data_IF_927306405948
#
_entry.id   IF_927306405948
#
_cell.length_a   1.000
_cell.length_b   1.000
_cell.length_c   1.000
_cell.angle_alpha   90.00
_cell.angle_beta   90.00
_cell.angle_gamma   90.00
#
_symmetry.space_group_name_H-M   'P 1'
#
loop_
_entity.id
_entity.type
_entity.pdbx_description
1 polymer ?
#
# COMPACT_ATOMS: atom_id res chain seq x y z
N UNK A 1 -13.53 -18.06 12.66
CA UNK A 1 -13.32 -16.73 12.00
C UNK A 1 -12.47 -15.79 12.32
N UNK A 2 -11.89 -15.71 11.12
CA UNK A 2 -10.02 -15.29 11.61
C UNK A 2 -10.33 -13.03 11.19
N UNK A 3 -9.31 -12.42 11.71
CA UNK A 3 -9.25 -11.36 11.74
C UNK A 3 -7.97 -10.85 11.11
N UNK A 4 -7.75 -9.99 9.78
CA UNK A 4 -6.71 -9.01 9.80
C UNK A 4 -7.19 -7.85 9.36
N UNK A 5 -6.11 -7.18 10.13
CA UNK A 5 -5.53 -5.83 9.50
C UNK A 5 -5.19 -5.35 8.58
N UNK A 6 -5.62 -4.33 7.51
CA UNK A 6 -4.53 -3.66 6.65
C UNK A 6 -4.82 -2.26 6.96
N UNK A 7 -3.09 -1.71 6.34
CA UNK A 7 -3.39 -0.20 6.76
C UNK A 7 -2.16 0.38 5.99
N UNK A 8 -2.66 1.38 5.13
CA UNK A 8 -1.65 2.16 4.34
C UNK A 8 -0.84 2.98 5.30
N UNK A 9 0.35 2.86 4.63
CA UNK A 9 1.23 4.29 5.63
C UNK A 9 0.56 5.52 5.41
N UNK A 10 0.89 6.19 6.60
CA UNK A 10 0.73 7.71 6.43
C UNK A 10 1.69 8.47 5.32
N UNK A 11 1.02 9.63 5.36
CA UNK A 11 0.95 10.92 4.42
C UNK A 11 2.75 10.59 4.64
N UNK A 12 3.24 10.55 3.27
CA UNK A 12 4.91 10.49 2.77
C UNK A 12 5.01 11.69 2.24
N UNK A 13 6.03 12.27 2.43
CA UNK A 13 6.79 13.73 2.02
C UNK A 13 6.30 14.04 0.45
N UNK A 14 6.45 12.99 -0.38
CA UNK A 14 5.89 12.49 -2.03
C UNK A 14 4.50 12.75 -2.28
N UNK A 15 3.71 12.39 -1.13
CA UNK A 15 2.11 12.52 -0.69
C UNK A 15 2.00 13.95 -0.98
N UNK A 16 2.39 14.27 -0.47
CA UNK A 16 2.35 15.96 0.23
C UNK A 16 2.80 16.83 -1.01
N UNK A 17 3.86 16.31 -1.95
CA UNK A 17 4.62 17.32 -2.63
C UNK A 17 3.81 16.69 -4.19
N UNK A 18 2.57 16.18 -3.87
CA UNK A 18 1.89 15.28 -5.21
C UNK A 18 2.74 14.90 -5.93
N UNK A 19 4.16 13.87 -5.83
CA UNK A 19 4.72 13.09 -6.88
C UNK A 19 4.62 11.40 -6.97
N UNK A 20 4.62 11.36 -8.03
CA UNK A 20 4.70 9.69 -8.57
C UNK A 20 5.67 9.20 -7.02
N UNK A 21 5.34 8.18 -6.46
CA UNK A 21 6.61 7.47 -5.45
C UNK A 21 7.11 6.21 -5.72
N UNK A 22 5.78 5.42 -6.08
CA UNK A 22 6.37 4.26 -6.80
C UNK A 22 7.29 3.34 -5.45
N UNK A 23 8.36 2.68 -6.20
CA UNK A 23 9.94 2.51 -5.46
C UNK A 23 10.79 3.08 -4.72
N UNK A 24 10.73 4.16 -4.95
CA UNK A 24 11.29 5.64 -4.89
C UNK A 24 11.01 5.80 -2.85
N UNK A 25 12.68 5.26 -2.20
CA UNK A 25 12.05 5.36 -0.53
C UNK A 25 11.98 6.73 0.04
N UNK A 26 10.96 7.07 -0.07
CA UNK A 26 10.75 8.33 0.49
C UNK A 26 9.96 8.42 2.00
N UNK A 27 10.12 9.02 2.60
CA UNK A 27 10.12 9.01 4.52
C UNK A 27 8.59 9.42 4.74
N UNK A 28 7.90 9.75 6.08
CA UNK A 28 7.14 10.01 6.32
C UNK A 28 7.40 11.65 6.78
N UNK A 29 5.90 12.42 6.30
CA UNK A 29 5.90 13.67 7.23
C UNK A 29 5.56 13.42 8.50
N UNK A 30 5.75 14.57 8.98
CA UNK A 30 5.03 15.20 10.37
C UNK A 30 3.72 14.24 10.56
N UNK A 31 2.87 15.12 9.79
CA UNK A 31 1.41 14.40 9.31
C UNK A 31 1.61 12.64 9.43
N UNK A 32 2.21 12.49 8.63
CA UNK A 32 2.50 11.14 8.46
C UNK A 32 2.67 10.13 9.51
N UNK A 33 3.44 10.61 10.11
CA UNK A 33 3.53 10.40 11.68
C UNK A 33 2.66 10.42 12.67
N UNK A 34 2.01 11.49 12.86
CA UNK A 34 1.06 11.69 13.50
C UNK A 34 -0.34 10.75 13.26
N UNK A 35 -0.96 10.50 12.07
CA UNK A 35 -1.46 9.85 11.56
C UNK A 35 -1.23 8.10 11.84
N UNK A 36 0.04 7.66 12.22
CA UNK A 36 0.45 6.55 12.17
C UNK A 36 -0.06 6.30 14.12
N UNK A 37 0.67 7.33 15.22
CA UNK A 37 0.34 7.42 16.27
C UNK A 37 -0.79 7.02 16.65
N UNK A 38 -2.47 7.40 15.83
CA UNK A 38 -3.62 8.11 15.73
C UNK A 38 -4.22 6.26 15.65
N UNK A 39 -3.55 5.91 14.34
CA UNK A 39 -3.81 4.22 14.43
C UNK A 39 -3.79 3.61 15.26
N UNK A 40 -2.57 3.48 15.72
CA UNK A 40 -1.74 2.37 16.94
C UNK A 40 -2.45 3.06 18.20
N UNK A 41 -3.15 4.30 18.61
CA UNK A 41 -3.82 4.44 19.57
C UNK A 41 -4.96 3.70 19.66
N UNK A 42 -5.91 3.93 18.22
CA UNK A 42 -7.56 3.24 18.04
C UNK A 42 -7.50 2.33 17.85
N UNK A 43 -6.18 1.22 17.13
CA UNK A 43 -6.26 -0.49 17.44
C UNK A 43 -6.34 -0.50 18.67
N UNK A 44 -5.14 -0.02 19.83
CA UNK A 44 -5.16 -0.58 21.00
C UNK A 44 -6.87 -0.47 21.71
N UNK A 45 -6.87 1.52 21.74
CA UNK A 45 -8.46 1.40 21.90
C UNK A 45 -9.54 0.36 22.28
N UNK A 46 -9.71 0.04 20.70
CA UNK A 46 -10.31 -1.38 19.97
C UNK A 46 -10.22 -2.08 20.28
N UNK A 47 -9.44 -2.51 21.30
CA UNK A 47 -8.75 -4.01 22.10
C UNK A 47 -8.07 -5.01 20.55
N UNK A 48 -7.62 -4.19 19.90
CA UNK A 48 -6.67 -5.23 18.83
C UNK A 48 -5.49 -5.65 19.26
N UNK A 49 -5.37 -7.07 18.82
CA UNK A 49 -3.65 -7.65 19.35
C UNK A 49 -3.48 -8.17 18.04
N UNK A 50 -1.99 -8.13 17.86
CA UNK A 50 -1.49 -8.58 16.69
C UNK A 50 -0.50 -9.76 17.48
N UNK A 51 0.00 -10.79 16.63
CA UNK A 51 0.95 -11.60 17.11
C UNK A 51 2.13 -11.87 16.04
N UNK A 52 1.85 -11.43 14.78
CA UNK A 52 2.87 -10.89 13.35
C UNK A 52 2.25 -9.69 12.85
N UNK A 53 3.29 -9.22 11.86
CA UNK A 53 3.10 -8.11 11.20
C UNK A 53 3.66 -8.56 9.94
N UNK A 54 3.32 -7.97 9.10
CA UNK A 54 4.27 -7.67 6.96
C UNK A 54 3.74 -6.24 6.76
N UNK A 55 5.19 -5.91 6.28
CA UNK A 55 5.41 -5.07 5.90
C UNK A 55 6.18 -4.59 4.61
N UNK A 56 6.34 -3.86 3.58
CA UNK A 56 6.77 -3.50 2.30
C UNK A 56 8.62 -3.74 2.81
N UNK A 57 9.88 -3.22 2.01
CA UNK A 57 10.71 -2.77 2.38
C UNK A 57 11.06 -1.58 2.28
N UNK A 58 10.07 -0.52 2.08
CA UNK A 58 10.11 0.59 1.72
C UNK A 58 9.78 1.70 3.10
N UNK A 59 10.73 2.90 3.61
CA UNK A 59 10.66 3.15 4.88
C UNK A 59 8.97 3.68 5.75
N UNK A 60 8.51 4.41 4.48
CA UNK A 60 7.29 5.14 4.62
C UNK A 60 6.20 4.10 5.41
N UNK A 61 6.22 2.57 4.53
CA UNK A 61 5.85 1.16 5.32
C UNK A 61 6.10 0.86 6.69
N UNK A 62 7.47 0.69 6.92
CA UNK A 62 8.36 0.29 8.00
C UNK A 62 7.72 1.14 9.01
N UNK A 63 8.32 2.97 8.70
CA UNK A 63 8.10 3.80 9.85
C UNK A 63 6.53 3.66 10.56
N UNK A 64 5.82 3.51 9.40
CA UNK A 64 4.34 3.61 10.48
C UNK A 64 3.82 2.37 10.90
N UNK A 65 4.38 1.22 10.65
CA UNK A 65 4.08 0.09 11.61
C UNK A 65 4.83 -0.23 12.73
N UNK A 66 6.21 0.83 12.62
CA UNK A 66 6.68 0.94 13.74
C UNK A 66 6.45 1.62 14.92
N UNK A 67 5.46 2.84 14.27
CA UNK A 67 4.94 3.63 15.12
C UNK A 67 3.58 2.98 15.67
N UNK A 68 2.90 1.99 14.66
CA UNK A 68 1.71 1.61 15.06
C UNK A 68 1.93 0.60 16.68
N UNK A 69 2.37 -0.49 16.30
CA UNK A 69 3.35 -1.66 17.28
C UNK A 69 4.04 -0.70 18.55
N UNK A 70 4.54 0.42 18.47
CA UNK A 70 5.40 1.17 19.68
C UNK A 70 3.94 1.72 20.41
N UNK A 71 2.47 2.05 19.89
CA UNK A 71 1.59 2.39 20.62
C UNK A 71 0.57 1.63 21.39
N UNK A 72 0.73 0.36 20.43
CA UNK A 72 -0.02 -0.89 20.98
C UNK A 72 1.14 -1.39 22.23
N UNK A 73 2.54 -1.08 22.00
CA UNK A 73 2.97 -2.09 23.26
C UNK A 73 3.26 -3.68 22.51
N UNK A 74 3.56 -3.20 21.23
CA UNK A 74 3.71 -4.91 20.55
C UNK A 74 5.05 -4.88 19.34
N UNK A 75 5.76 -3.60 19.93
CA UNK A 75 7.55 -3.90 19.08
C UNK A 75 8.07 -5.47 18.95
N UNK A 76 7.58 -5.98 19.95
CA UNK A 76 8.22 -7.42 20.72
C UNK A 76 7.70 -8.58 19.79
N UNK A 77 6.72 -8.49 18.58
CA UNK A 77 6.31 -9.54 17.57
C UNK A 77 7.30 -9.51 16.54
N UNK A 78 6.92 -10.65 16.09
CA UNK A 78 7.87 -10.40 14.50
C UNK A 78 7.53 -9.75 13.13
N UNK A 79 8.35 -9.09 12.60
CA UNK A 79 8.22 -8.41 11.77
C UNK A 79 8.42 -9.12 10.13
N UNK A 80 7.98 -9.41 9.46
CA UNK A 80 8.36 -9.94 8.22
C UNK A 80 8.52 -8.90 6.71
N UNK A 81 9.38 -8.41 6.53
CA UNK A 81 9.46 -7.71 5.33
C UNK A 81 9.96 -7.95 3.91
N UNK A 82 9.04 -7.46 2.97
CA UNK A 82 9.02 -8.08 1.54
C UNK A 82 9.10 -7.26 0.49
N UNK A 83 9.23 -7.65 -0.31
CA UNK A 83 9.40 -6.42 -1.62
C UNK A 83 7.93 -6.70 -2.44
N UNK A 84 7.72 -8.02 -2.54
CA UNK A 84 6.41 -8.15 -2.54
C UNK A 84 4.56 -7.32 -1.97
N UNK A 85 5.31 -6.88 -1.16
CA UNK A 85 4.07 -5.61 -0.46
C UNK A 85 5.27 -4.39 -1.17
N UNK A 86 5.63 -3.96 -1.74
CA UNK A 86 6.18 -2.40 -2.07
C UNK A 86 5.04 -1.97 -3.08
N UNK A 87 4.92 -0.44 -2.99
CA UNK A 87 3.99 -0.28 -4.11
C UNK A 87 3.98 -0.35 -5.39
N UNK A 88 3.75 -0.46 -5.91
CA UNK A 88 3.52 -0.13 -7.71
C UNK A 88 4.50 0.39 -8.09
N UNK A 89 5.89 0.20 -9.05
CA UNK A 89 6.12 0.50 -9.04
C UNK A 89 5.77 1.75 -10.60
N UNK A 90 6.00 2.69 -10.22
CA UNK A 90 5.65 4.22 -11.18
C UNK A 90 6.54 3.70 -12.73
N UNK A 91 7.74 3.02 -12.71
CA UNK A 91 8.44 3.22 -14.14
C UNK A 91 9.03 4.91 -13.97
N UNK A 92 9.27 5.43 -15.49
CA UNK A 92 9.34 7.03 -15.57
C UNK A 92 8.97 8.04 -15.07
N UNK A 93 7.88 7.70 -14.93
CA UNK A 93 6.65 8.65 -13.92
C UNK A 93 7.10 8.60 -12.66
N UNK A 94 8.53 8.02 -11.56
CA UNK A 94 8.53 8.02 -10.57
C UNK A 94 9.15 9.31 -10.31
N UNK A 95 8.92 10.67 -9.30
CA UNK A 95 9.56 11.35 -9.08
C UNK A 95 8.54 12.95 -9.80
N UNK A 96 8.18 12.59 -10.70
CA UNK A 96 7.39 13.52 -11.35
C UNK A 96 6.14 13.85 -10.84
N UNK A 97 5.65 15.31 -10.38
CA UNK A 97 4.50 16.06 -9.85
C UNK A 97 3.55 15.09 -10.76
N UNK A 98 2.67 15.31 -10.47
CA UNK A 98 0.69 14.62 -10.89
C UNK A 98 0.35 15.01 -12.00
N UNK A 99 0.41 16.83 -11.52
CA UNK A 99 -0.41 17.78 -11.50
C UNK A 99 0.03 18.20 -13.06
N UNK A 100 1.71 19.01 -12.90
CA UNK A 100 2.72 18.89 -14.25
C UNK A 100 2.68 17.24 -15.22
N UNK A 101 2.24 16.20 -15.05
CA UNK A 101 2.51 15.30 -16.02
C UNK A 101 1.15 15.40 -16.23
N UNK A 102 -0.35 15.91 -15.66
CA UNK A 102 -1.19 15.76 -16.41
C UNK A 102 -1.48 16.79 -17.41
N UNK A 103 -0.77 18.46 -17.09
CA UNK A 103 -1.15 19.19 -18.02
C UNK A 103 0.32 18.96 -19.09
N UNK A 104 1.14 17.54 -19.19
CA UNK A 104 1.49 17.70 -20.78
C UNK A 104 1.45 16.54 -21.37
N UNK A 105 0.74 15.47 -20.38
CA UNK A 105 0.00 14.28 -21.56
C UNK A 105 -1.41 14.27 -21.45
N UNK A 106 -2.60 15.44 -20.78
CA UNK A 106 -3.61 14.89 -20.51
C UNK A 106 -3.60 14.12 -19.36
N UNK A 107 -5.29 14.74 -18.46
CA UNK A 107 -6.05 13.81 -17.68
C UNK A 107 -6.40 13.11 -17.88
N UNK A 108 -6.56 12.30 -18.84
CA UNK A 108 -7.11 11.09 -19.11
C UNK A 108 -5.67 9.87 -19.01
N UNK A 109 -4.91 10.18 -19.84
CA UNK A 109 -3.50 9.12 -19.79
C UNK A 109 -2.94 9.19 -18.44
N UNK A 110 -3.13 10.13 -17.39
CA UNK A 110 -2.05 10.01 -16.55
C UNK A 110 -3.02 9.05 -15.53
N UNK A 111 -4.43 9.27 -15.84
CA UNK A 111 -5.74 8.58 -14.87
C UNK A 111 -5.03 7.25 -15.68
N UNK A 112 -5.21 6.59 -17.01
CA UNK A 112 -4.67 5.50 -17.47
C UNK A 112 -3.59 4.81 -16.63
N UNK A 113 -2.65 5.61 -16.46
CA UNK A 113 -1.34 4.94 -15.74
C UNK A 113 -1.29 5.33 -14.61
N UNK A 114 -2.52 5.91 -13.52
CA UNK A 114 -2.66 5.40 -12.24
C UNK A 114 -3.30 4.49 -11.89
N UNK A 115 -4.56 4.29 -12.45
CA UNK A 115 -5.72 3.36 -11.79
C UNK A 115 -5.98 2.21 -13.04
N UNK A 116 -5.58 2.23 -14.30
CA UNK A 116 -5.94 1.19 -15.23
C UNK A 116 -4.89 0.07 -14.75
N UNK A 117 -5.79 -1.13 -14.54
CA UNK A 117 -6.03 -2.60 -14.06
C UNK A 117 -4.74 -3.18 -14.58
N UNK A 118 -4.57 -2.57 -16.04
CA UNK A 118 -3.23 -3.93 -17.39
C UNK A 118 -2.17 -2.80 -17.74
N UNK A 119 -2.46 -1.23 -17.80
CA UNK A 119 -2.26 -0.26 -18.72
C UNK A 119 -0.80 0.09 -17.97
N UNK A 120 0.31 0.00 -17.62
CA UNK A 120 1.63 0.36 -16.60
C UNK A 120 2.05 1.81 -17.12
N UNK A 121 2.25 2.56 -16.77
CA UNK A 121 3.13 3.61 -17.31
C UNK A 121 4.54 3.84 -17.71
N UNK A 122 4.96 4.22 -18.69
CA UNK A 122 6.28 4.17 -19.15
C UNK A 122 7.69 3.35 -18.45
N UNK A 123 8.18 2.45 -18.51
CA UNK A 123 9.31 1.70 -18.16
C UNK A 123 10.37 2.95 -17.50
N UNK A 124 11.10 2.85 -16.55
CA UNK A 124 12.41 2.93 -16.75
C UNK A 124 13.62 2.69 -17.84
N UNK A 125 14.37 3.60 -17.98
CA UNK A 125 15.53 3.13 -18.93
C UNK A 125 16.26 1.91 -17.90
N UNK A 126 16.92 1.05 -18.58
CA UNK A 126 17.81 0.13 -18.08
C UNK A 126 19.20 0.83 -17.29
N UNK A 127 19.70 2.08 -18.06
CA UNK A 127 20.59 2.51 -17.43
C UNK A 127 20.21 3.99 -16.39
N UNK A 128 18.69 3.74 -16.73
CA UNK A 128 18.19 4.78 -15.57
C UNK A 128 18.58 4.69 -14.07
N UNK A 129 19.45 5.98 -13.69
CA UNK A 129 20.06 5.91 -11.84
C UNK A 129 18.55 5.92 -10.91
N UNK A 130 17.42 5.64 -11.25
CA UNK A 130 16.30 5.79 -10.23
C UNK A 130 16.32 4.46 -10.35
N UNK A 131 16.88 3.22 -11.05
CA UNK A 131 16.69 1.84 -10.97
C UNK A 131 17.67 1.28 -10.30
N UNK A 132 17.23 0.82 -8.93
CA UNK A 132 17.81 0.01 -7.95
C UNK A 132 17.89 -1.29 -7.71
N UNK A 133 18.27 -1.85 -8.94
CA UNK A 133 18.00 -3.46 -9.23
C UNK A 133 19.47 -3.87 -8.24
N UNK A 134 20.78 -3.40 -7.97
CA UNK A 134 21.57 -3.47 -7.00
C UNK A 134 21.21 -2.98 -5.54
N UNK A 135 20.30 -2.78 -5.15
CA UNK A 135 20.39 -2.36 -3.82
C UNK A 135 19.83 -3.74 -3.03
N UNK A 136 21.11 -3.98 -1.53
CA UNK A 136 20.53 -4.71 -0.74
C UNK A 136 19.68 -4.93 -0.15
N UNK A 137 18.17 -4.04 -0.66
CA UNK A 137 16.99 -4.31 0.48
C UNK A 137 16.31 -5.71 -0.59
N UNK A 138 17.05 -6.17 -2.25
CA UNK A 138 16.10 -6.24 -2.99
C UNK A 138 17.42 -7.54 -3.56
N UNK A 139 18.01 -8.20 -2.65
CA UNK A 139 19.32 -9.12 -2.71
C UNK A 139 18.51 -10.06 -3.02
N UNK A 140 17.09 -10.99 -2.56
CA UNK A 140 16.62 -11.74 -3.09
C UNK A 140 15.40 -11.84 -4.41
N UNK A 141 16.06 -10.85 -4.94
CA UNK A 141 14.92 -10.11 -5.81
C UNK A 141 16.17 -10.47 -7.42
N UNK A 142 15.76 -11.36 -8.40
CA UNK A 142 17.03 -11.47 -9.74
C UNK A 142 16.88 -9.99 -10.34
N UNK A 143 18.29 -9.24 -10.95
CA UNK A 143 18.30 -8.04 -11.64
C UNK A 143 17.20 -8.01 -12.34
N UNK A 144 17.14 -9.32 -13.50
CA UNK A 144 16.41 -9.83 -14.53
C UNK A 144 14.68 -9.85 -14.36
N UNK A 145 14.51 -9.82 -13.28
CA UNK A 145 13.30 -9.63 -12.47
C UNK A 145 12.51 -8.17 -11.98
N UNK A 146 13.86 -7.38 -11.85
CA UNK A 146 13.35 -6.55 -11.18
C UNK A 146 12.78 -5.11 -11.92
N UNK A 147 11.09 -4.65 -11.36
CA UNK A 147 10.89 -4.51 -12.33
C UNK A 147 11.32 -2.56 -12.60
N UNK A 148 10.68 -2.43 -13.94
CA UNK A 148 10.84 -1.15 -14.55
C UNK A 148 9.83 -0.32 -14.47
N UNK A 149 8.42 -1.15 -14.56
CA UNK A 149 7.33 -0.27 -13.96
C UNK A 149 6.22 -1.50 -13.93
N UNK A 150 5.09 -1.00 -13.10
CA UNK A 150 3.88 -1.96 -13.03
C UNK A 150 2.83 -1.35 -13.03
N UNK A 151 2.07 -2.36 -13.88
CA UNK A 151 0.20 -1.94 -13.70
C UNK A 151 -0.13 -2.81 -12.24
N UNK A 152 -1.59 -2.32 -11.87
CA UNK A 152 -2.02 -2.99 -10.78
C UNK A 152 -2.15 -4.40 -10.81
N UNK A 153 -2.14 -5.30 -11.80
CA UNK A 153 -2.05 -6.61 -12.35
C UNK A 153 -0.74 -7.04 -11.92
N UNK A 154 0.07 -6.28 -12.73
CA UNK A 154 1.73 -6.62 -11.74
C UNK A 154 1.85 -6.75 -10.57
N UNK A 155 1.32 -5.99 -10.00
CA UNK A 155 1.47 -5.65 -8.29
C UNK A 155 0.28 -6.91 -7.87
N UNK A 156 -0.86 -7.54 -8.29
CA UNK A 156 -1.69 -8.64 -8.02
C UNK A 156 -0.93 -10.16 -8.33
N UNK A 157 0.38 -10.08 -9.34
CA UNK A 157 0.69 -11.16 -9.77
C UNK A 157 1.76 -11.34 -9.10
N UNK A 158 2.59 -10.66 -8.12
CA UNK A 158 3.36 -10.68 -7.45
C UNK A 158 3.12 -10.61 -5.97
N UNK A 159 2.06 -9.89 -5.39
CA UNK A 159 1.71 -10.03 -3.98
C UNK A 159 0.77 -11.41 -3.41
N UNK A 160 0.28 -12.15 -4.79
CA UNK A 160 -0.77 -13.06 -4.51
C UNK A 160 -0.19 -14.67 -4.05
N UNK A 161 1.22 -14.62 -4.69
CA UNK A 161 2.18 -16.00 -3.91
C UNK A 161 2.91 -15.85 -3.10
N UNK A 162 2.86 -14.64 -2.10
CA UNK A 162 3.49 -13.94 -1.01
C UNK A 162 2.19 -14.55 -0.02
N UNK A 163 0.86 -13.61 -0.35
CA UNK A 163 -0.71 -14.09 0.85
C UNK A 163 -0.69 -15.43 1.03
N UNK A 164 -0.74 -16.33 -0.40
CA UNK A 164 -1.07 -17.86 -0.78
C UNK A 164 0.09 -18.75 0.57
N UNK A 165 1.21 -18.69 0.07
CA UNK A 165 2.44 -19.10 0.71
C UNK A 165 3.08 -18.63 2.04
N UNK A 166 2.24 -17.00 2.65
CA UNK A 166 3.29 -17.12 4.01
C UNK A 166 2.29 -16.46 4.70
N UNK A 167 1.19 -15.16 4.02
CA UNK A 167 0.22 -14.56 5.27
C UNK A 167 -0.66 -16.08 5.42
N UNK A 168 -1.34 -16.26 4.40
CA UNK A 168 -2.58 -16.98 4.31
C UNK A 168 -2.17 -18.22 5.57
N UNK A 169 -1.66 -18.90 5.30
CA UNK A 169 -1.02 -19.84 6.47
C UNK A 169 -0.70 -19.35 8.08
N UNK A 170 -0.47 -18.24 8.21
CA UNK A 170 -0.10 -17.36 9.30
C UNK A 170 -1.41 -17.47 9.75
N UNK A 171 -2.60 -16.44 9.39
CA UNK A 171 -3.59 -16.32 9.41
C UNK A 171 -4.30 -17.92 10.18
N UNK A 172 -4.55 -18.53 9.17
CA UNK A 172 -5.06 -19.97 9.28
C UNK A 172 -4.81 -20.84 10.62
N UNK A 173 -3.30 -20.26 10.94
CA UNK A 173 -2.76 -20.71 12.23
C UNK A 173 -3.47 -20.14 13.48
N UNK A 174 -4.50 -19.67 13.27
CA UNK A 174 -5.04 -18.65 14.40
C UNK A 174 -4.34 -17.06 15.16
N UNK A 175 -3.29 -16.88 14.37
CA UNK A 175 -2.87 -15.45 14.41
C UNK A 175 -3.51 -14.18 13.96
N UNK A 176 -3.31 -13.11 14.68
CA UNK A 176 -4.03 -12.05 14.56
C UNK A 176 -2.69 -11.41 13.73
N UNK A 177 -2.93 -11.12 12.75
CA UNK A 177 -1.96 -10.31 11.64
C UNK A 177 -2.49 -8.77 11.68
N UNK A 178 -1.23 -8.43 11.07
CA UNK A 178 -1.07 -6.66 10.40
C UNK A 178 -0.35 -6.56 9.36
N UNK A 179 -1.31 -6.16 8.64
CA UNK A 179 -0.63 -5.63 7.20
C UNK A 179 -0.42 -4.22 6.54
N UNK A 180 1.05 -3.86 7.04
CA UNK A 180 1.06 -2.29 6.96
C UNK A 180 1.97 -2.16 5.29
N UNK A 181 1.30 -1.76 4.79
CA UNK A 181 1.50 -1.46 3.22
C UNK A 181 1.06 -0.20 2.18
N UNK A 182 0.84 -0.46 0.99
CA UNK A 182 0.95 0.76 0.32
C UNK A 182 -0.66 0.82 -0.67
N UNK A 183 -0.88 1.97 -0.78
CA UNK A 183 -2.12 2.21 -2.20
C UNK A 183 -2.23 1.12 -2.76
N UNK A 184 -0.93 0.57 -3.50
CA UNK A 184 -1.72 -0.47 -4.87
C UNK A 184 -1.47 -1.64 -3.90
N UNK A 185 -0.58 -2.09 -3.61
CA UNK A 185 -0.66 -3.23 -3.02
C UNK A 185 -1.37 -3.60 -1.84
N UNK A 186 -2.15 -3.16 -1.25
CA UNK A 186 -3.37 -3.47 -0.65
C UNK A 186 -4.86 -3.64 -1.26
N UNK A 187 -4.86 -2.38 -2.54
CA UNK A 187 -5.86 -2.51 -3.18
C UNK A 187 -5.61 -3.98 -4.45
N UNK A 188 -4.46 -4.47 -4.23
CA UNK A 188 -4.17 -5.98 -5.01
C UNK A 188 -4.80 -6.93 -4.17
N UNK A 189 -4.59 -6.84 -2.93
CA UNK A 189 -5.25 -7.78 -1.90
C UNK A 189 -6.87 -7.46 -1.83
N UNK A 190 -7.13 -6.66 -1.50
CA UNK A 190 -8.75 -6.04 -1.62
C UNK A 190 -9.24 -6.40 -2.74
N UNK A 191 -8.59 -6.52 -4.12
CA UNK A 191 -9.13 -6.87 -5.26
C UNK A 191 -9.44 -8.51 -5.31
N UNK A 192 -8.51 -8.95 -5.01
CA UNK A 192 -8.83 -10.45 -4.56
C UNK A 192 -9.58 -10.96 -3.80
N UNK A 193 -9.46 -10.38 -2.27
CA UNK A 193 -10.68 -10.83 -1.49
C UNK A 193 -12.31 -10.54 -1.47
N UNK A 194 -12.18 -9.73 -2.26
CA UNK A 194 -13.81 -9.05 -2.47
C UNK A 194 -14.05 -9.35 -3.69
N UNK A 195 -13.08 -9.57 -4.73
CA UNK A 195 -13.34 -10.11 -6.06
C UNK A 195 -14.06 -9.27 -6.47
N UNK A 196 -12.99 -7.81 -6.64
CA UNK A 196 -13.51 -6.63 -6.98
C UNK A 196 -13.43 -6.95 -8.65
N UNK A 197 -14.38 -5.89 -9.52
CA UNK A 197 -13.80 -6.04 -11.05
C UNK A 197 -12.96 -5.53 -11.41
N UNK A 198 -12.13 -5.41 -12.72
CA UNK A 198 -11.16 -4.68 -13.30
C UNK A 198 -11.95 -3.32 -13.43
N UNK A 199 -12.70 -3.16 -14.05
CA UNK A 199 -13.61 -1.51 -13.84
C UNK A 199 -14.01 -1.37 -12.50
N UNK A 200 -13.92 -1.74 -12.19
CA UNK A 200 -15.00 -1.15 -10.23
C UNK A 200 -13.27 -0.76 -9.49
N UNK A 201 -12.32 -1.37 -9.81
CA UNK A 201 -10.99 -1.29 -8.74
C UNK A 201 -9.95 -0.35 -9.31
N UNK A 202 -10.91 0.66 -10.39
CA UNK A 202 -10.10 2.12 -10.72
C UNK A 202 -10.65 3.16 -9.57
N UNK A 203 -11.95 2.66 -9.10
CA UNK A 203 -12.43 3.58 -7.90
C UNK A 203 -12.22 3.57 -6.80
N UNK A 204 -11.23 2.41 -6.38
CA UNK A 204 -10.81 1.98 -5.06
C UNK A 204 -9.84 2.52 -4.47
N UNK A 205 -10.03 4.38 -3.55
CA UNK A 205 -9.39 4.54 -2.78
C UNK A 205 -8.93 4.18 -1.34
N UNK A 206 -7.90 4.00 -0.81
CA UNK A 206 -7.30 3.45 0.90
C UNK A 206 -6.68 4.87 1.59
N UNK A 207 -7.22 5.42 2.08
CA UNK A 207 -6.90 6.46 2.62
C UNK A 207 -5.90 5.72 3.56
N UNK A 208 -4.64 7.17 4.27
CA UNK A 208 -3.34 7.17 4.75
C UNK A 208 -3.69 6.68 5.91
N UNK A 209 -2.73 5.75 6.71
CA UNK A 209 -2.94 5.17 8.39
C UNK A 209 -4.44 4.93 8.74
N UNK A 210 -5.59 5.10 8.00
CA UNK A 210 -7.04 4.10 8.29
C UNK A 210 -6.74 2.13 8.33
N UNK A 211 -6.76 2.07 9.72
CA UNK A 211 -7.06 0.73 9.73
C UNK A 211 -8.41 0.21 9.06
N UNK A 212 -8.10 -0.68 7.88
CA UNK A 212 -9.48 -1.34 7.50
C UNK A 212 -9.18 -3.15 7.89
N UNK A 213 -10.45 -3.15 8.66
CA UNK A 213 -10.51 -4.69 9.07
C UNK A 213 -11.08 -5.35 8.44
N UNK A 214 -10.94 -6.72 8.18
CA UNK A 214 -11.57 -7.92 7.42
C UNK A 214 -11.54 -9.10 8.34
N UNK A 215 -13.11 -9.74 8.78
CA UNK A 215 -13.10 -10.74 9.24
C UNK A 215 -13.38 -11.46 7.94
N UNK A 216 -13.09 -12.69 8.26
CA UNK A 216 -12.88 -13.94 7.32
C UNK A 216 -13.09 -15.30 7.64
N UNK A 217 -13.85 -15.81 6.71
CA UNK A 217 -14.18 -17.33 7.63
C UNK A 217 -13.27 -18.45 7.37
N UNK A 218 -13.56 -19.74 7.37
CA UNK A 218 -12.14 -20.81 7.52
C UNK A 218 -11.49 -20.86 6.25
N UNK A 219 -12.20 -20.77 4.68
CA UNK A 219 -11.85 -20.59 3.74
C UNK A 219 -10.73 -19.23 3.38
N UNK A 220 -11.24 -18.63 4.41
CA UNK A 220 -10.59 -16.90 4.35
C UNK A 220 -11.21 -16.12 2.98
N UNK A 221 -12.67 -16.71 3.20
CA UNK A 221 -13.37 -15.59 2.45
C UNK A 221 -13.81 -14.44 3.00
N UNK A 222 -13.91 -13.05 2.74
CA UNK A 222 -14.12 -12.33 3.31
C UNK A 222 -15.92 -12.08 3.80
N UNK A 223 -16.45 -12.16 5.30
CA UNK A 223 -17.47 -11.79 5.53
C UNK A 223 -17.79 -10.36 5.97
N UNK A 224 -17.08 -9.71 6.16
CA UNK A 224 -17.19 -8.49 6.44
C UNK A 224 -16.11 -7.56 5.84
N UNK A 225 -15.95 -5.96 5.87
CA UNK A 225 -14.69 -5.39 6.30
C UNK A 225 -15.37 -4.16 6.45
N UNK A 226 -14.48 -3.23 7.16
CA UNK A 226 -14.90 -1.80 7.64
C UNK A 226 -13.42 -1.01 8.09
N UNK A 227 -13.81 0.26 8.13
CA UNK A 227 -12.73 0.79 8.52
C UNK A 227 -13.09 1.56 10.21
N UNK A 228 -12.22 1.41 10.83
CA UNK A 228 -12.16 1.73 12.32
C UNK A 228 -12.11 3.42 12.32
N UNK A 229 -12.69 3.85 13.10
CA UNK A 229 -13.01 5.48 13.38
C UNK A 229 -14.03 5.68 12.47
N UNK A 230 -14.03 7.33 12.59
CA UNK A 230 -15.06 8.14 12.05
C UNK A 230 -15.19 8.06 10.65
N UNK A 231 -16.17 7.87 10.28
CA UNK A 231 -16.87 7.22 8.75
C UNK A 231 -16.78 8.48 8.10
N UNK A 232 -17.15 9.74 8.23
CA UNK A 232 -17.13 10.84 7.81
C UNK A 232 -15.58 11.19 7.46
N UNK A 233 -14.59 11.17 8.75
CA UNK A 233 -13.20 11.50 7.73
C UNK A 233 -12.65 10.82 7.05
N UNK A 234 -13.05 9.60 7.18
CA UNK A 234 -12.52 8.15 6.39
C UNK A 234 -12.87 8.47 4.88
N UNK A 235 -14.04 8.94 4.64
CA UNK A 235 -14.65 9.59 3.04
C UNK A 235 -13.93 10.24 2.96
N UNK A 236 -13.93 11.41 3.84
CA UNK A 236 -13.17 12.83 3.13
C UNK A 236 -11.43 12.47 2.89
N UNK A 237 -11.15 11.74 3.66
CA UNK A 237 -9.58 11.61 3.49
C UNK A 237 -9.59 10.49 1.75
N UNK A 238 -10.41 9.59 1.91
CA UNK A 238 -10.73 8.33 0.35
C UNK A 238 -11.06 9.41 -0.82
N UNK A 239 -11.63 10.40 -0.53
CA UNK A 239 -12.32 11.78 -1.58
C UNK A 239 -10.84 12.41 -2.00
N UNK A 240 -9.82 12.97 -0.92
CA UNK A 240 -8.77 13.71 -0.96
C UNK A 240 -7.89 12.56 -2.01
N UNK A 241 -7.89 11.41 -1.94
CA UNK A 241 -6.85 10.31 -2.80
C UNK A 241 -7.64 10.67 -3.65
N UNK A 242 -8.44 10.43 -4.18
CA UNK A 242 -9.52 10.44 -5.64
C UNK A 242 -9.17 11.69 -6.63
N UNK A 243 -9.04 12.82 -5.35
CA UNK A 243 -8.63 13.97 -6.33
C UNK A 243 -7.20 14.68 -6.59
N UNK A 244 -6.25 13.38 -5.96
CA UNK A 244 -4.65 13.33 -6.01
C UNK A 244 -4.53 13.41 -7.88
N UNK A 245 -3.69 14.19 -8.11
CA UNK A 245 -2.91 14.28 -10.16
C UNK A 245 -4.49 14.98 -10.56
N UNK A 246 -5.12 15.96 -9.78
CA UNK A 246 -5.97 16.35 -11.12
C UNK A 246 -4.81 17.73 -11.30
N UNK A 247 -4.85 18.02 -12.37
CA UNK A 247 -4.45 19.62 -12.66
C UNK A 247 -5.43 20.29 -12.00
N UNK A 248 -4.63 21.22 -11.47
CA UNK A 248 -4.75 22.57 -10.61
C UNK A 248 -5.65 23.23 -11.98
N UNK A 249 -7.07 23.83 -11.82
CA UNK A 249 -7.55 24.60 -12.40
C UNK A 249 -6.87 26.28 -12.36
#
# INVERSE_FOLDING_TARGET
MYKIVLLRHGESVWNQENRFTGWTDVGLTAKGLAEAVAAGQLLKKEGFTFDIAYTSMLRRAIKTLWTVLEEMDRMWIPVQHSWRLNERHYGALQGLDKAETAAKFGNEQVLVWRRSYDTPPPPLAEDDPRLEAGNPRYADLPAAEFPRTECLKDTVDRFLPYWHDTIAPAVKSGRNVIITAHGNSLRALIKYLDKVSEADIVGLNIPTAQPLVYELDADLKPIRNYYLGDQDAIKAAMQAVANQGKAKA
#
